data_IF_534409657239
#
_entry.id   IF_534409657239
#
_cell.length_a   1.000
_cell.length_b   1.000
_cell.length_c   1.000
_cell.angle_alpha   90.00
_cell.angle_beta   90.00
_cell.angle_gamma   90.00
#
_symmetry.space_group_name_H-M   'P 1'
#
loop_
_entity.id
_entity.type
_entity.pdbx_description
1 polymer ?
#
# COMPACT_ATOMS: atom_id res chain seq x y z
N UNK A 1 -21.13 -15.92 -8.80
CA UNK A 1 -20.71 -15.52 -7.77
C UNK A 1 -19.90 -14.20 -8.04
N UNK A 2 -19.35 -13.85 -9.17
CA UNK A 2 -18.78 -12.52 -9.56
C UNK A 2 -20.30 -11.30 -9.32
N UNK A 3 -21.22 -11.77 -9.20
CA UNK A 3 -21.56 -10.75 -9.39
C UNK A 3 -22.22 -10.00 -8.10
N UNK A 4 -21.53 -10.58 -6.89
CA UNK A 4 -21.61 -9.69 -5.29
C UNK A 4 -20.30 -8.94 -5.29
N UNK A 5 -19.15 -9.29 -6.30
CA UNK A 5 -18.10 -8.49 -6.07
C UNK A 5 -18.18 -7.08 -7.01
N UNK A 6 -19.02 -7.24 -7.96
CA UNK A 6 -19.48 -6.58 -9.27
C UNK A 6 -20.73 -5.49 -8.67
N UNK A 7 -21.35 -5.94 -7.88
CA UNK A 7 -22.47 -5.37 -6.70
C UNK A 7 -21.39 -4.38 -5.88
N UNK A 8 -20.93 -5.23 -5.04
CA UNK A 8 -20.01 -4.23 -3.77
C UNK A 8 -18.85 -3.12 -4.81
N UNK A 9 -18.55 -3.54 -6.28
CA UNK A 9 -17.50 -2.16 -6.99
C UNK A 9 -19.11 -1.32 -7.26
N UNK A 10 -19.89 -1.54 -7.49
CA UNK A 10 -21.04 -0.32 -7.75
C UNK A 10 -21.12 0.26 -6.79
N UNK A 11 -21.50 0.25 -5.69
CA UNK A 11 -21.86 0.64 -4.57
C UNK A 11 -20.70 1.73 -4.05
N UNK A 12 -19.36 1.64 -4.63
CA UNK A 12 -17.99 3.14 -4.74
C UNK A 12 -17.83 2.94 -6.14
N UNK A 13 -18.80 2.86 -6.84
CA UNK A 13 -18.63 3.72 -8.89
C UNK A 13 -17.63 2.87 -8.94
N UNK A 14 -16.36 2.22 -8.79
CA UNK A 14 -15.73 1.36 -9.21
C UNK A 14 -15.72 0.50 -10.11
N UNK A 15 -16.93 0.12 -10.21
CA UNK A 15 -17.03 -0.70 -11.49
C UNK A 15 -18.47 -0.36 -12.07
N UNK A 16 -19.33 -0.93 -13.30
CA UNK A 16 -20.25 -0.01 -14.16
C UNK A 16 -21.48 -0.65 -13.60
N UNK A 17 -22.24 0.25 -13.64
CA UNK A 17 -23.50 -0.26 -12.96
C UNK A 17 -24.59 -1.33 -13.85
N UNK A 18 -24.31 -1.58 -15.20
CA UNK A 18 -24.93 -2.22 -16.38
C UNK A 18 -23.80 -2.87 -17.08
N UNK A 19 -23.84 -4.00 -17.17
CA UNK A 19 -22.80 -4.85 -17.99
C UNK A 19 -23.10 -5.23 -19.54
N UNK A 20 -24.13 -4.62 -19.55
CA UNK A 20 -25.33 -5.21 -20.87
C UNK A 20 -25.27 -3.98 -22.15
N UNK A 21 -25.16 -2.81 -21.09
CA UNK A 21 -25.33 -1.30 -21.97
C UNK A 21 -23.93 -0.81 -22.26
N UNK A 22 -23.71 -0.61 -23.77
CA UNK A 22 -22.12 -0.12 -24.24
C UNK A 22 -22.67 1.33 -24.19
N UNK A 23 -23.79 2.48 -24.11
CA UNK A 23 -23.56 3.78 -23.82
C UNK A 23 -23.82 3.89 -22.43
N UNK A 24 -22.86 4.62 -22.06
CA UNK A 24 -23.15 5.44 -20.64
C UNK A 24 -24.54 6.09 -20.38
N UNK A 25 -25.46 5.83 -19.58
CA UNK A 25 -26.62 6.61 -19.25
C UNK A 25 -26.17 7.70 -18.16
N UNK A 26 -26.82 8.92 -18.66
CA UNK A 26 -26.99 10.13 -17.80
C UNK A 26 -26.67 9.97 -16.23
N UNK A 27 -27.34 8.87 -15.74
CA UNK A 27 -27.85 8.51 -14.01
C UNK A 27 -26.19 8.03 -13.74
N UNK A 28 -25.57 7.54 -14.13
CA UNK A 28 -24.04 6.58 -13.83
C UNK A 28 -23.14 7.90 -13.82
N UNK A 29 -22.76 8.96 -14.70
CA UNK A 29 -22.10 9.71 -14.82
C UNK A 29 -22.52 10.65 -13.20
N UNK A 30 -23.76 11.16 -12.91
CA UNK A 30 -24.65 11.81 -11.99
C UNK A 30 -23.62 10.82 -10.52
N UNK A 31 -23.82 9.42 -10.63
CA UNK A 31 -23.96 8.91 -9.43
C UNK A 31 -21.94 8.58 -9.15
N UNK A 32 -20.90 8.70 -10.43
CA UNK A 32 -19.88 8.80 -10.21
C UNK A 32 -19.58 9.98 -9.23
N UNK A 33 -20.30 11.46 -10.10
CA UNK A 33 -19.89 12.77 -9.29
C UNK A 33 -20.38 12.54 -8.50
N UNK A 34 -21.08 12.01 -7.65
CA UNK A 34 -22.07 11.84 -6.06
C UNK A 34 -20.78 11.28 -5.37
N UNK A 35 -20.18 9.79 -6.22
CA UNK A 35 -18.86 9.39 -5.11
C UNK A 35 -17.86 10.13 -4.86
N UNK A 36 -17.28 10.92 -6.00
CA UNK A 36 -16.37 11.89 -5.72
C UNK A 36 -16.61 12.61 -4.57
N UNK A 37 -18.14 13.57 -4.87
CA UNK A 37 -18.01 14.75 -3.95
C UNK A 37 -18.38 13.96 -2.71
N UNK A 38 -18.76 12.73 -2.29
CA UNK A 38 -18.86 12.37 -1.42
C UNK A 38 -17.26 11.94 -0.59
N UNK A 39 -16.49 11.61 -1.39
CA UNK A 39 -14.79 11.46 -1.20
C UNK A 39 -14.18 12.57 -0.49
N UNK A 40 -14.36 14.15 -1.64
CA UNK A 40 -14.01 14.97 -1.10
C UNK A 40 -14.55 15.75 0.17
N UNK A 41 -16.08 15.50 0.16
CA UNK A 41 -16.62 15.97 1.78
C UNK A 41 -16.18 15.61 2.52
N UNK A 42 -15.80 14.21 2.81
CA UNK A 42 -15.47 13.68 3.86
C UNK A 42 -14.33 14.08 4.06
N UNK A 43 -13.62 13.72 2.94
CA UNK A 43 -11.83 14.33 3.04
C UNK A 43 -11.70 15.60 4.07
N UNK A 44 -12.26 16.70 3.33
CA UNK A 44 -12.63 18.16 3.72
C UNK A 44 -12.72 17.85 5.59
N UNK A 45 -14.13 16.69 5.61
CA UNK A 45 -14.33 17.00 7.07
C UNK A 45 -13.49 16.55 8.03
N UNK A 46 -12.94 15.07 7.65
CA UNK A 46 -11.53 14.63 8.22
C UNK A 46 -10.62 16.27 8.32
N UNK A 47 -9.90 16.68 7.60
CA UNK A 47 -9.07 17.56 7.85
C UNK A 47 -9.61 18.70 8.91
N UNK A 48 -11.43 18.89 8.72
CA UNK A 48 -11.36 20.03 9.50
C UNK A 48 -10.58 19.39 11.08
N UNK A 49 -11.31 18.05 11.54
CA UNK A 49 -11.14 17.28 12.88
C UNK A 49 -9.29 17.08 13.02
N UNK A 50 -8.61 16.89 11.96
CA UNK A 50 -7.32 16.97 12.03
C UNK A 50 -6.27 18.23 12.39
N UNK A 51 -7.14 19.04 12.39
CA UNK A 51 -6.42 20.54 12.53
C UNK A 51 -5.86 20.54 13.52
N UNK A 52 -6.34 20.48 14.77
CA UNK A 52 -6.39 20.65 15.77
C UNK A 52 -4.98 19.77 16.35
N UNK A 53 -5.45 18.46 16.02
CA UNK A 53 -3.93 17.38 15.94
C UNK A 53 -2.16 17.61 15.32
N UNK A 54 -2.93 18.24 14.00
CA UNK A 54 -1.71 18.51 12.92
C UNK A 54 -0.81 19.48 13.31
N UNK A 55 -1.46 20.66 14.56
CA UNK A 55 -0.68 22.06 14.83
C UNK A 55 0.46 21.52 15.82
N UNK A 56 -0.13 19.90 16.48
CA UNK A 56 1.05 19.33 17.42
C UNK A 56 2.41 19.02 16.72
N UNK A 57 1.96 18.78 15.75
CA UNK A 57 3.12 17.80 14.66
C UNK A 57 4.23 18.74 14.65
N UNK A 58 5.59 17.84 14.50
CA UNK A 58 6.40 18.94 13.85
C UNK A 58 6.68 18.64 12.44
N UNK A 59 7.23 19.58 11.83
CA UNK A 59 6.95 20.11 10.27
C UNK A 59 6.95 18.71 9.19
N UNK A 60 8.39 17.75 9.69
CA UNK A 60 8.27 16.94 8.74
C UNK A 60 7.40 15.95 8.82
N UNK A 61 6.96 15.46 9.95
CA UNK A 61 5.28 14.74 10.12
C UNK A 61 4.34 14.83 9.47
N UNK A 62 4.14 16.17 9.82
CA UNK A 62 2.82 16.99 9.57
C UNK A 62 3.14 16.68 7.63
N UNK A 63 4.19 16.74 7.01
CA UNK A 63 4.50 16.82 5.33
C UNK A 63 4.02 15.66 4.70
N UNK A 64 4.83 14.36 6.00
CA UNK A 64 4.65 13.04 5.00
C UNK A 64 2.74 13.03 5.29
N UNK A 65 2.66 13.15 6.35
CA UNK A 65 1.03 12.69 6.36
C UNK A 65 0.01 13.80 5.48
N UNK A 66 0.14 15.20 5.23
CA UNK A 66 -0.18 15.26 3.44
C UNK A 66 -0.15 14.97 2.62
N UNK A 67 1.04 14.48 2.03
CA UNK A 67 1.25 13.98 0.93
C UNK A 67 0.61 12.37 1.08
N UNK A 68 0.26 11.88 2.21
CA UNK A 68 -0.45 10.44 1.91
C UNK A 68 -1.82 10.67 1.91
N UNK A 69 -2.33 11.58 2.74
CA UNK A 69 -3.60 11.67 3.00
C UNK A 69 -3.99 12.36 1.12
N UNK A 70 -3.29 13.13 0.32
CA UNK A 70 -3.10 13.44 -0.83
C UNK A 70 -3.34 12.40 -1.50
N UNK A 71 -2.28 11.59 -1.13
CA UNK A 71 -2.08 10.54 -2.73
C UNK A 71 -3.28 9.77 -2.69
N UNK A 72 -3.76 9.17 -1.40
CA UNK A 72 -4.99 8.63 -0.90
C UNK A 72 -6.33 8.83 -1.75
N UNK A 73 -6.64 9.98 -1.51
CA UNK A 73 -7.46 10.86 -2.13
C UNK A 73 -7.55 11.05 -3.63
N UNK A 74 -6.47 11.42 -4.29
CA UNK A 74 -5.56 11.61 -5.68
C UNK A 74 -6.39 10.49 -6.21
N UNK A 75 -5.51 9.24 -5.63
CA UNK A 75 -5.54 7.51 -6.05
C UNK A 75 -7.54 7.64 -6.38
N UNK A 76 -8.06 7.66 -5.22
CA UNK A 76 -9.56 7.55 -5.00
C UNK A 76 -10.14 7.84 -6.27
N UNK A 77 -10.19 8.98 -6.54
CA UNK A 77 -10.66 10.08 -7.39
C UNK A 77 -10.49 9.28 -9.06
N UNK A 78 -9.16 9.16 -9.14
CA UNK A 78 -8.35 8.85 -10.28
C UNK A 78 -9.53 7.10 -10.23
N UNK A 79 -9.50 6.40 -9.20
CA UNK A 79 -10.29 4.74 -9.91
C UNK A 79 -11.61 4.98 -10.01
N UNK A 80 -12.44 6.12 -9.10
CA UNK A 80 -13.58 6.67 -10.21
C UNK A 80 -13.50 6.85 -11.73
N UNK A 81 -12.59 7.75 -11.81
CA UNK A 81 -12.71 8.15 -13.13
C UNK A 81 -12.41 7.38 -14.25
N UNK A 82 -11.13 7.01 -14.07
CA UNK A 82 -10.84 5.29 -14.82
C UNK A 82 -12.14 4.42 -14.94
N UNK A 83 -12.91 4.10 -13.77
CA UNK A 83 -13.91 3.50 -14.37
C UNK A 83 -15.14 4.15 -14.95
N UNK A 84 -14.58 5.44 -14.79
CA UNK A 84 -15.78 6.15 -16.42
C UNK A 84 -15.50 6.18 -17.44
N UNK A 85 -13.99 6.46 -17.56
CA UNK A 85 -13.73 7.18 -18.73
C UNK A 85 -13.23 5.43 -19.89
N UNK A 86 -12.58 4.41 -19.02
CA UNK A 86 -12.04 3.00 -19.67
C UNK A 86 -13.13 1.85 -19.73
N UNK A 87 -14.51 2.86 -19.90
CA UNK A 87 -15.61 1.36 -19.66
C UNK A 87 -15.57 0.14 -20.96
N UNK A 88 -14.90 0.39 -22.14
CA UNK A 88 -15.10 -0.53 -23.07
C UNK A 88 -13.53 -1.42 -22.24
N UNK A 89 -12.80 -1.17 -21.87
CA UNK A 89 -11.80 -2.33 -20.79
C UNK A 89 -12.63 -3.15 -19.99
N UNK A 90 -13.39 -2.21 -19.29
CA UNK A 90 -14.34 -3.26 -17.68
C UNK A 90 -15.58 -4.16 -18.84
N UNK A 91 -16.09 -3.84 -19.77
CA UNK A 91 -16.76 -4.54 -20.40
C UNK A 91 -15.81 -5.54 -21.14
N UNK A 92 -14.82 -5.27 -21.74
CA UNK A 92 -14.06 -6.52 -22.51
C UNK A 92 -13.61 -7.45 -21.15
N UNK A 93 -13.13 -6.66 -20.14
CA UNK A 93 -12.77 -7.58 -18.77
C UNK A 93 -13.61 -8.61 -18.23
N UNK A 94 -15.34 -7.86 -17.73
CA UNK A 94 -16.42 -8.38 -17.34
C UNK A 94 -17.08 -9.64 -18.38
N UNK A 95 -16.76 -9.83 -19.73
CA UNK A 95 -17.33 -10.43 -20.65
C UNK A 95 -15.76 -11.68 -20.90
N UNK A 96 -14.75 -11.48 -20.80
CA UNK A 96 -13.95 -12.61 -20.46
C UNK A 96 -14.40 -13.04 -19.02
N UNK A 97 -14.40 -12.05 -18.16
CA UNK A 97 -15.06 -13.27 -16.69
C UNK A 97 -15.67 -13.98 -16.84
N UNK A 98 -17.21 -13.62 -17.70
CA UNK A 98 -18.46 -14.36 -17.56
C UNK A 98 -17.98 -15.39 -18.33
N UNK A 99 -16.82 -15.34 -19.75
CA UNK A 99 -17.06 -16.70 -21.07
C UNK A 99 -16.01 -17.76 -19.84
N UNK A 100 -15.20 -17.21 -18.42
CA UNK A 100 -14.37 -18.15 -18.13
C UNK A 100 -15.19 -18.93 -16.74
N UNK A 101 -16.06 -18.18 -16.22
CA UNK A 101 -17.29 -18.72 -15.67
C UNK A 101 -17.85 -19.94 -16.22
N UNK A 102 -18.79 -19.37 -17.38
CA UNK A 102 -19.47 -20.61 -18.20
C UNK A 102 -18.58 -21.91 -18.72
N UNK A 103 -17.00 -21.51 -18.71
CA UNK A 103 -16.43 -22.69 -19.22
C UNK A 103 -15.59 -23.41 -18.47
N UNK A 104 -15.47 -22.95 -17.34
CA UNK A 104 -14.83 -23.55 -16.01
C UNK A 104 -15.46 -24.40 -15.09
N UNK A 105 -15.48 -25.89 -15.32
CA UNK A 105 -16.06 -27.45 -14.76
C UNK A 105 -16.32 -26.54 -12.98
N UNK A 106 -17.33 -26.66 -12.72
CA UNK A 106 -17.66 -26.30 -11.10
C UNK A 106 -16.77 -26.21 -10.05
N UNK A 107 -15.33 -27.12 -9.91
CA UNK A 107 -14.35 -27.11 -9.16
C UNK A 107 -13.42 -26.05 -9.22
N UNK A 108 -13.20 -25.04 -10.14
CA UNK A 108 -12.15 -24.03 -9.77
C UNK A 108 -12.63 -23.05 -9.75
N UNK A 109 -13.69 -22.88 -9.95
CA UNK A 109 -15.27 -21.60 -9.72
C UNK A 109 -14.97 -21.40 -7.88
N UNK A 110 -15.33 -22.36 -7.46
CA UNK A 110 -14.99 -21.89 -5.89
C UNK A 110 -14.24 -21.85 -4.87
N UNK A 111 -12.76 -22.15 -5.81
CA UNK A 111 -11.54 -21.70 -5.40
C UNK A 111 -11.32 -20.25 -5.34
N UNK A 112 -11.90 -19.24 -6.40
CA UNK A 112 -11.31 -18.21 -6.84
C UNK A 112 -12.39 -17.04 -5.44
N UNK A 113 -13.49 -17.84 -5.46
CA UNK A 113 -14.13 -16.91 -4.77
C UNK A 113 -14.20 -17.46 -2.94
N UNK A 114 -13.77 -18.12 -2.65
CA UNK A 114 -13.22 -19.09 -1.61
C UNK A 114 -11.60 -17.71 -0.88
N UNK A 115 -10.77 -17.37 -1.93
CA UNK A 115 -9.79 -16.73 -1.97
C UNK A 115 -10.30 -15.11 -1.75
N UNK A 116 -11.22 -14.67 -2.40
CA UNK A 116 -11.47 -12.84 -1.95
C UNK A 116 -12.20 -13.26 -0.90
N UNK A 117 -13.30 -14.30 -0.23
CA UNK A 117 -13.56 -14.09 0.94
C UNK A 117 -12.93 -14.12 2.36
N UNK A 118 -12.00 -14.85 1.78
CA UNK A 118 -11.02 -14.86 3.20
C UNK A 118 -10.27 -14.01 3.06
N UNK A 119 -9.86 -13.17 1.78
CA UNK A 119 -8.89 -11.84 1.86
C UNK A 119 -9.46 -10.81 2.81
N UNK A 120 -11.30 -11.02 2.26
CA UNK A 120 -12.05 -9.34 2.58
C UNK A 120 -12.30 -9.67 3.84
N UNK A 121 -12.39 -11.04 4.82
CA UNK A 121 -12.29 -11.47 6.28
C UNK A 121 -11.01 -11.05 6.94
N UNK A 122 -10.06 -11.21 6.20
CA UNK A 122 -8.29 -11.15 6.54
C UNK A 122 -8.41 -9.14 6.72
N UNK A 123 -8.85 -8.57 5.87
CA UNK A 123 -8.78 -7.07 5.57
C UNK A 123 -9.48 -6.43 6.63
N UNK A 124 -11.16 -7.07 6.55
CA UNK A 124 -11.94 -6.78 7.97
C UNK A 124 -10.82 -6.84 9.38
N UNK A 125 -10.67 -8.08 9.60
CA UNK A 125 -9.66 -8.48 10.91
C UNK A 125 -9.48 -7.64 11.26
N UNK A 126 -7.95 -7.33 10.15
CA UNK A 126 -6.98 -6.34 10.42
C UNK A 126 -7.68 -4.75 10.93
N UNK A 127 -8.56 -4.25 10.40
CA UNK A 127 -9.09 -3.08 10.16
C UNK A 127 -9.83 -2.69 11.08
N UNK A 128 -10.56 -4.09 12.17
CA UNK A 128 -11.47 -4.22 13.22
C UNK A 128 -10.32 -3.66 14.28
N UNK A 129 -9.36 -4.60 14.26
CA UNK A 129 -8.10 -4.45 15.25
C UNK A 129 -7.73 -3.55 15.14
N UNK A 130 -7.42 -2.75 14.24
CA UNK A 130 -6.61 -1.89 13.95
C UNK A 130 -7.85 -0.44 14.82
N UNK A 131 -8.54 -0.58 15.02
CA UNK A 131 -10.01 0.26 14.86
C UNK A 131 -10.21 0.22 16.34
N UNK A 132 -10.22 -0.93 16.87
CA UNK A 132 -10.12 -0.84 18.68
C UNK A 132 -8.73 -0.64 19.15
N UNK A 133 -7.82 -0.96 18.91
CA UNK A 133 -6.69 -0.24 19.42
C UNK A 133 -6.57 1.13 19.45
N UNK A 134 -6.83 1.99 17.90
CA UNK A 134 -7.03 3.30 18.21
C UNK A 134 -8.28 3.95 19.18
N UNK A 135 -9.40 3.14 18.63
CA UNK A 135 -10.21 3.47 19.53
C UNK A 135 -10.23 3.85 21.37
N UNK A 136 -9.57 2.74 21.72
CA UNK A 136 -9.13 2.92 23.24
C UNK A 136 -8.19 3.89 23.26
N UNK A 137 -7.43 4.19 22.34
CA UNK A 137 -6.09 5.19 22.35
C UNK A 137 -6.73 7.17 22.46
N UNK A 138 -7.75 7.24 21.41
CA UNK A 138 -8.18 8.37 20.98
C UNK A 138 -9.80 8.23 21.49
N UNK A 139 -10.73 7.43 21.60
CA UNK A 139 -11.99 7.03 21.98
C UNK A 139 -12.68 7.77 20.88
N UNK A 140 -14.03 8.56 20.69
CA UNK A 140 -15.16 8.10 19.52
C UNK A 140 -14.25 8.96 18.59
N UNK A 141 -13.54 9.80 19.08
CA UNK A 141 -12.86 11.01 18.32
C UNK A 141 -11.87 10.45 17.19
N UNK A 142 -11.71 9.18 17.06
CA UNK A 142 -10.51 8.50 15.79
C UNK A 142 -11.84 8.08 14.65
N UNK A 143 -13.07 8.20 15.08
CA UNK A 143 -14.24 7.94 14.01
C UNK A 143 -14.58 8.82 13.23
N UNK A 144 -14.25 9.91 13.93
CA UNK A 144 -14.61 10.89 12.91
C UNK A 144 -13.48 11.94 12.14
N UNK A 145 -12.53 11.46 12.93
CA UNK A 145 -11.31 11.14 11.96
C UNK A 145 -10.81 11.00 10.76
N UNK A 146 -11.12 9.44 11.21
CA UNK A 146 -10.19 8.16 10.00
C UNK A 146 -11.59 7.44 8.98
N UNK A 147 -12.93 8.08 9.69
CA UNK A 147 -14.12 7.10 8.58
C UNK A 147 -13.46 6.82 7.48
N UNK A 148 -13.40 7.92 6.51
CA UNK A 148 -13.50 8.18 5.56
C UNK A 148 -11.91 7.75 4.85
N UNK A 149 -11.38 7.87 5.61
CA UNK A 149 -9.87 7.37 5.27
C UNK A 149 -9.88 5.42 4.97
N UNK A 150 -10.62 5.06 5.77
CA UNK A 150 -11.35 3.57 6.01
C UNK A 150 -12.09 2.85 5.16
N UNK A 151 -12.65 3.91 4.67
CA UNK A 151 -13.80 3.91 3.32
C UNK A 151 -12.58 4.01 2.26
N UNK A 152 -11.82 5.07 2.01
CA UNK A 152 -10.70 5.43 0.74
C UNK A 152 -9.46 3.81 0.94
N UNK A 153 -9.64 2.80 2.22
CA UNK A 153 -8.14 2.32 2.11
C UNK A 153 -8.85 0.74 1.49
N UNK A 154 -10.26 0.50 2.11
CA UNK A 154 -11.23 -0.43 1.42
C UNK A 154 -11.03 -0.39 -0.19
N UNK A 155 -11.59 0.63 -0.40
CA UNK A 155 -11.73 0.96 -2.44
C UNK A 155 -10.48 0.62 -2.77
N UNK A 156 -9.32 0.86 -2.38
CA UNK A 156 -7.71 0.78 -2.79
C UNK A 156 -8.07 -1.04 -2.95
N UNK A 157 -7.85 -1.49 -1.86
CA UNK A 157 -8.14 -2.87 -1.93
C UNK A 157 -8.81 -3.70 -2.64
N UNK A 158 -9.98 -3.54 -2.41
CA UNK A 158 -10.84 -3.61 -3.12
C UNK A 158 -10.62 -3.87 -5.05
N UNK A 159 -9.92 -2.13 -5.39
CA UNK A 159 -9.43 -2.03 -6.76
C UNK A 159 -8.31 -3.03 -6.80
N UNK A 160 -7.35 -3.57 -6.02
CA UNK A 160 -6.69 -4.55 -5.85
C UNK A 160 -6.50 -5.85 -6.16
N UNK A 161 -7.77 -6.58 -5.54
CA UNK A 161 -8.02 -7.54 -5.82
C UNK A 161 -8.74 -8.06 -7.33
N UNK A 162 -9.77 -7.33 -7.69
CA UNK A 162 -9.96 -7.24 -8.87
C UNK A 162 -8.92 -6.57 -9.82
N UNK A 163 -7.89 -6.30 -9.65
CA UNK A 163 -6.53 -6.12 -10.50
C UNK A 163 -6.36 -7.44 -10.49
N UNK A 164 -5.99 -8.20 -9.28
CA UNK A 164 -5.20 -9.29 -9.15
C UNK A 164 -6.29 -10.65 -10.09
N UNK A 165 -7.50 -10.81 -10.05
CA UNK A 165 -8.44 -11.26 -10.55
C UNK A 165 -8.31 -11.49 -12.05
N UNK A 166 -8.01 -10.08 -12.61
CA UNK A 166 -7.71 -9.49 -14.47
C UNK A 166 -6.80 -10.33 -14.26
N UNK A 167 -5.47 -10.31 -13.70
CA UNK A 167 -4.39 -10.86 -13.57
C UNK A 167 -3.94 -12.30 -14.26
N UNK A 168 -4.97 -13.01 -13.59
CA UNK A 168 -4.99 -14.27 -13.46
C UNK A 168 -5.74 -15.13 -14.51
N UNK A 169 -6.68 -13.68 -15.08
CA UNK A 169 -7.76 -14.48 -16.73
C UNK A 169 -7.03 -13.97 -17.57
N UNK A 170 -6.32 -13.09 -17.92
CA UNK A 170 -5.29 -12.27 -18.86
C UNK A 170 -4.39 -12.72 -19.24
N UNK A 171 -4.29 -13.51 -20.25
CA UNK A 171 -2.89 -14.09 -20.98
C UNK A 171 -2.02 -12.85 -21.98
N UNK A 172 -2.09 -11.64 -21.70
CA UNK A 172 -2.30 -10.49 -22.71
C UNK A 172 -1.27 -9.73 -21.81
N UNK A 173 -0.02 -9.31 -23.03
CA UNK A 173 1.24 -8.66 -22.91
C UNK A 173 0.92 -6.86 -22.58
N UNK A 174 -0.88 -6.45 -22.96
CA UNK A 174 -1.11 -4.71 -22.71
C UNK A 174 -1.15 -4.86 -21.13
N UNK A 175 -1.52 -5.65 -20.38
CA UNK A 175 -1.94 -5.66 -19.33
C UNK A 175 -0.63 -5.37 -18.05
N UNK A 176 0.46 -5.85 -18.50
CA UNK A 176 2.05 -5.46 -17.89
C UNK A 176 2.19 -4.69 -17.09
N UNK A 177 1.53 -3.28 -17.83
CA UNK A 177 2.00 -2.02 -17.71
C UNK A 177 1.41 -1.88 -16.43
N UNK A 178 -0.43 -1.78 -16.58
CA UNK A 178 -0.89 -1.45 -15.88
C UNK A 178 -0.51 -2.03 -14.38
N UNK A 179 -0.47 -3.62 -14.69
CA UNK A 179 0.04 -4.68 -13.19
C UNK A 179 1.31 -4.09 -12.56
N UNK A 180 2.02 -3.71 -13.33
CA UNK A 180 3.66 -3.13 -12.55
C UNK A 180 3.02 -1.54 -11.98
N UNK A 181 2.36 -1.21 -12.53
CA UNK A 181 2.25 0.68 -11.93
C UNK A 181 1.16 0.26 -10.75
N UNK A 182 0.32 -0.71 -10.05
CA UNK A 182 -0.39 -1.11 -9.59
C UNK A 182 0.12 -1.84 -8.32
N UNK A 183 1.17 -2.99 -8.52
CA UNK A 183 2.21 -2.88 -7.81
C UNK A 183 3.08 -2.75 -7.49
N UNK A 184 3.67 -1.36 -8.10
CA UNK A 184 4.81 -0.20 -7.91
C UNK A 184 4.12 0.72 -6.65
N UNK A 185 2.40 0.95 -6.73
CA UNK A 185 1.84 1.86 -6.25
C UNK A 185 1.59 1.36 -5.14
N UNK A 186 1.61 -0.02 -4.35
CA UNK A 186 0.77 -1.00 -3.45
C UNK A 186 2.80 -0.99 -3.15
N UNK A 187 3.50 -1.06 -3.58
CA UNK A 187 5.00 -1.25 -2.43
C UNK A 187 4.82 -0.13 -2.11
N UNK A 188 4.84 1.08 -3.27
CA UNK A 188 5.26 2.37 -2.81
C UNK A 188 4.15 2.94 -1.53
N UNK A 189 2.99 2.06 -1.38
CA UNK A 189 1.62 2.55 -0.61
C UNK A 189 2.68 2.02 0.86
N UNK A 190 2.82 0.81 0.79
CA UNK A 190 3.44 -0.36 1.89
C UNK A 190 4.83 0.40 2.61
N UNK A 191 5.76 0.50 1.51
CA UNK A 191 7.09 1.34 1.98
C UNK A 191 6.80 2.81 2.22
N UNK A 192 5.97 3.28 1.90
CA UNK A 192 5.23 4.29 2.99
C UNK A 192 5.09 4.67 4.37
N UNK A 193 3.83 3.46 4.27
CA UNK A 193 3.64 3.25 5.49
C UNK A 193 4.55 3.06 6.64
N UNK A 194 5.34 2.19 5.86
CA UNK A 194 6.88 1.24 6.86
C UNK A 194 7.73 2.70 7.29
N UNK A 195 7.75 3.69 6.24
CA UNK A 195 9.00 4.70 6.43
C UNK A 195 7.84 5.96 7.57
N UNK A 196 6.36 6.07 7.70
CA UNK A 196 5.85 6.55 8.64
C UNK A 196 5.84 5.94 9.97
N UNK A 197 6.00 4.54 10.20
CA UNK A 197 6.21 3.99 11.24
C UNK A 197 7.58 3.98 12.08
N UNK A 198 8.25 4.14 10.83
CA UNK A 198 9.72 3.97 11.59
C UNK A 198 10.17 5.67 12.00
N UNK A 199 9.44 6.38 11.20
CA UNK A 199 10.00 7.59 11.49
C UNK A 199 8.81 8.52 12.71
N UNK A 200 7.89 7.66 12.91
CA UNK A 200 7.06 7.84 14.22
C UNK A 200 7.98 7.16 15.33
N UNK A 201 9.05 6.28 15.59
CA UNK A 201 9.56 5.77 16.31
C UNK A 201 10.70 6.54 16.41
N UNK A 202 11.38 7.06 15.65
CA UNK A 202 12.72 8.21 16.19
C UNK A 202 11.85 9.13 16.52
N UNK A 203 11.01 10.10 16.27
CA UNK A 203 10.14 10.88 16.91
C UNK A 203 10.00 10.68 18.23
N UNK A 204 9.31 9.90 18.33
CA UNK A 204 9.17 9.12 19.70
C UNK A 204 10.61 9.14 20.92
N UNK A 205 11.36 8.62 20.29
CA UNK A 205 13.15 8.51 20.71
C UNK A 205 13.64 10.14 20.92
N UNK A 206 13.41 11.14 19.81
CA UNK A 206 14.30 12.23 19.65
C UNK A 206 13.37 12.96 21.24
N UNK A 207 11.81 13.08 21.33
CA UNK A 207 11.16 13.93 22.82
C UNK A 207 11.53 13.14 23.71
N UNK A 208 11.95 11.91 23.64
CA UNK A 208 12.26 11.20 24.87
C UNK A 208 13.76 11.87 25.37
N UNK A 209 14.55 11.65 24.30
CA UNK A 209 15.72 12.30 24.42
C UNK A 209 16.13 14.05 24.99
N UNK A 210 14.76 14.35 24.22
CA UNK A 210 14.49 16.07 25.25
C UNK A 210 14.45 15.91 26.54
N UNK A 211 13.63 15.40 26.45
CA UNK A 211 13.15 15.51 28.01
C UNK A 211 13.80 14.62 29.06
N UNK A 212 14.77 13.88 28.62
CA UNK A 212 16.30 13.52 29.67
C UNK A 212 16.96 14.12 29.94
N UNK A 213 17.34 15.10 28.46
CA UNK A 213 18.14 16.42 28.45
C UNK A 213 17.52 17.50 29.43
N UNK A 214 16.56 17.65 29.39
CA UNK A 214 15.94 18.74 30.31
C UNK A 214 16.43 18.45 31.83
N UNK A 215 15.45 17.03 31.98
CA UNK A 215 16.02 16.87 33.95
C UNK A 215 17.54 16.51 34.05
N UNK A 216 18.52 16.32 33.33
CA UNK A 216 19.61 16.62 33.44
C UNK A 216 19.79 17.85 33.91
N UNK A 217 19.51 18.83 32.96
CA UNK A 217 19.86 19.92 33.50
C UNK A 217 19.11 20.71 34.21
N UNK A 218 18.10 20.03 35.05
CA UNK A 218 17.69 20.51 36.03
C UNK A 218 18.23 20.02 37.05
N UNK A 219 18.82 18.78 37.20
CA UNK A 219 19.81 18.04 38.28
C UNK A 219 21.00 19.34 38.67
N UNK A 220 21.30 19.34 37.43
CA UNK A 220 22.62 20.29 37.81
C UNK A 220 22.44 21.49 38.38
N UNK A 221 20.43 22.05 37.89
CA UNK A 221 20.36 23.46 38.55
C UNK A 221 20.32 22.78 40.36
N UNK A 222 19.40 22.16 40.39
CA UNK A 222 19.22 21.43 42.08
C UNK A 222 20.12 20.93 43.03
N UNK A 223 21.16 20.67 42.70
CA UNK A 223 21.97 19.81 43.13
C UNK A 223 23.07 21.17 43.84
N UNK A 224 22.95 22.44 43.53
CA UNK A 224 23.52 23.82 43.84
C UNK A 224 22.77 24.74 45.10
N UNK A 225 21.61 23.85 44.89
CA UNK A 225 20.10 24.67 45.72
C UNK A 225 20.11 23.99 46.76
N UNK A 226 18.97 22.88 46.76
CA UNK A 226 18.12 22.05 47.94
C UNK A 226 18.53 20.71 47.49
N UNK A 227 18.78 19.88 48.44
CA UNK A 227 19.27 18.13 48.65
C UNK A 227 17.84 17.78 48.47
N UNK A 228 16.68 17.70 49.03
CA UNK A 228 15.83 16.77 48.85
C UNK A 228 15.31 16.86 47.69
N UNK A 229 14.90 17.72 46.56
CA UNK A 229 14.35 18.03 45.30
C UNK A 229 15.28 17.29 44.44
N UNK A 230 16.42 16.92 44.51
CA UNK A 230 17.65 16.80 43.96
C UNK A 230 17.53 14.97 43.64
N UNK A 231 17.08 14.14 45.28
CA UNK A 231 17.16 13.45 45.28
C UNK A 231 15.42 12.67 44.44
N UNK A 232 14.68 13.34 44.78
CA UNK A 232 13.08 12.71 43.65
C UNK A 232 13.27 13.06 42.24
N UNK A 233 14.85 14.01 41.78
CA UNK A 233 14.59 13.99 40.38
C UNK A 233 14.98 13.33 39.53
N UNK A 234 16.40 12.78 40.81
CA UNK A 234 17.56 11.33 40.32
C UNK A 234 16.56 9.94 40.18
N UNK A 235 15.64 10.11 41.25
CA UNK A 235 14.74 9.19 41.20
C UNK A 235 13.90 8.90 39.77
N UNK A 236 13.28 9.97 39.29
CA UNK A 236 12.67 10.54 38.57
C UNK A 236 13.67 9.93 36.95
N UNK A 237 14.84 10.21 36.78
CA UNK A 237 15.95 10.28 35.88
C UNK A 237 16.35 9.16 35.76
N UNK A 238 16.68 8.18 36.99
CA UNK A 238 17.02 6.77 36.73
C UNK A 238 15.59 5.76 36.43
N UNK A 239 14.26 5.92 36.61
CA UNK A 239 12.91 5.52 36.15
C UNK A 239 12.66 6.19 34.77
N UNK A 240 13.48 7.03 34.26
CA UNK A 240 13.01 7.15 32.45
C UNK A 240 13.86 6.50 31.99
N UNK A 241 15.28 6.45 32.53
CA UNK A 241 16.38 5.77 32.06
C UNK A 241 16.41 3.99 31.57
N UNK A 242 15.65 3.74 32.62
CA UNK A 242 15.17 2.26 32.85
C UNK A 242 14.19 1.65 31.87
N UNK A 243 13.42 2.57 31.63
CA UNK A 243 12.35 2.54 31.12
C UNK A 243 11.98 3.20 29.52
N UNK A 244 13.48 3.38 29.00
CA UNK A 244 13.77 4.20 27.59
C UNK A 244 13.42 3.55 26.44
N UNK A 245 12.18 4.31 26.05
CA UNK A 245 11.56 3.30 24.84
C UNK A 245 12.70 2.82 24.00
N UNK A 246 12.25 1.38 23.46
CA UNK A 246 13.51 0.65 22.28
C UNK A 246 12.75 0.24 21.56
N UNK A 247 12.41 1.11 20.37
CA UNK A 247 12.11 0.21 19.01
C UNK A 247 12.85 -0.72 18.27
N UNK A 248 12.35 -2.40 18.14
CA UNK A 248 12.81 -3.01 17.76
C UNK A 248 12.44 -4.02 16.93
N UNK A 249 12.79 -4.52 15.69
CA UNK A 249 12.12 -5.66 14.61
C UNK A 249 12.34 -6.81 15.62
N UNK A 250 11.54 -7.30 15.92
CA UNK A 250 11.51 -9.04 16.52
C UNK A 250 13.10 -9.32 17.70
N UNK A 251 14.04 -7.76 18.31
CA UNK A 251 15.06 -8.03 18.27
C UNK A 251 16.05 -8.35 17.87
N UNK A 252 15.90 -8.53 16.67
CA UNK A 252 17.33 -8.91 16.19
C UNK A 252 17.52 -7.28 15.16
N UNK A 253 17.09 -6.10 15.24
CA UNK A 253 17.73 -4.93 14.78
C UNK A 253 16.92 -3.89 15.28
N UNK A 254 17.48 -2.73 15.90
CA UNK A 254 17.11 -1.60 16.33
C UNK A 254 16.38 -0.70 15.32
N UNK A 255 14.93 -0.29 15.56
CA UNK A 255 14.54 1.01 14.66
C UNK A 255 14.95 2.06 14.98
N UNK A 256 15.57 2.49 13.67
CA UNK A 256 16.02 4.20 13.88
C UNK A 256 15.79 5.01 12.62
N UNK A 257 15.85 6.14 12.44
CA UNK A 257 16.22 6.87 11.13
C UNK A 257 17.19 5.69 10.22
N UNK A 258 18.40 5.54 10.44
CA UNK A 258 18.94 4.90 9.62
C UNK A 258 18.84 3.40 8.99
N UNK A 259 17.80 2.80 9.74
CA UNK A 259 17.04 1.51 9.02
C UNK A 259 16.38 1.63 8.13
N UNK A 260 16.35 3.13 7.45
CA UNK A 260 15.83 3.16 6.02
C UNK A 260 16.49 3.39 5.47
N UNK A 261 18.03 4.18 5.78
CA UNK A 261 18.71 4.24 4.23
C UNK A 261 19.36 2.71 4.26
N UNK A 262 19.69 1.89 5.70
CA UNK A 262 19.86 0.31 4.97
C UNK A 262 19.00 -0.83 4.56
N UNK A 263 17.89 -0.72 4.51
CA UNK A 263 16.59 -1.01 3.72
C UNK A 263 16.96 -0.70 2.41
N UNK A 264 16.92 0.69 1.71
CA UNK A 264 17.00 1.23 0.55
C UNK A 264 18.43 1.09 -0.05
N UNK A 265 19.83 0.71 0.68
CA UNK A 265 21.02 0.03 0.25
C UNK A 265 20.84 -1.14 0.10
N UNK A 266 20.14 -2.16 0.76
CA UNK A 266 20.01 -3.61 0.59
C UNK A 266 19.29 -3.92 -0.88
N UNK A 267 17.74 -3.49 -0.89
CA UNK A 267 17.09 -3.40 -1.77
C UNK A 267 17.84 -2.67 -3.19
N UNK A 268 18.95 -1.65 -3.30
CA UNK A 268 19.71 -1.61 -4.49
C UNK A 268 21.25 -2.28 -4.57
N UNK A 269 21.65 -2.88 -3.54
CA UNK A 269 22.24 -3.85 -4.20
C UNK A 269 21.65 -5.55 -5.02
N UNK A 270 20.78 -5.63 -4.02
CA UNK A 270 20.26 -6.48 -4.36
C UNK A 270 19.50 -6.49 -5.78
N UNK A 271 19.06 -5.63 -6.31
CA UNK A 271 18.30 -5.18 -7.56
C UNK A 271 19.83 -5.05 -8.55
N UNK A 272 21.00 -4.53 -8.17
CA UNK A 272 22.29 -4.39 -9.02
C UNK A 272 22.32 -5.99 -9.50
N UNK A 273 22.55 -6.89 -8.03
CA UNK A 273 22.80 -7.90 -8.08
C UNK A 273 21.89 -8.82 -9.44
N UNK A 274 20.82 -8.77 -9.30
CA UNK A 274 20.04 -9.69 -10.10
C UNK A 274 19.80 -9.04 -11.70
N UNK A 275 20.20 -7.46 -11.72
CA UNK A 275 20.48 -6.94 -13.31
C UNK A 275 21.60 -7.79 -14.25
N UNK A 276 23.22 -7.96 -13.12
CA UNK A 276 24.33 -8.43 -13.24
C UNK A 276 24.13 -9.94 -13.45
N UNK A 277 23.06 -10.84 -12.99
CA UNK A 277 22.66 -11.76 -13.25
C UNK A 277 21.88 -12.39 -14.54
N UNK A 278 20.73 -11.48 -14.88
CA UNK A 278 20.11 -11.75 -16.33
C UNK A 278 20.75 -11.24 -17.30
N UNK A 279 22.05 -10.00 -17.14
CA UNK A 279 22.46 -9.48 -18.23
C UNK A 279 23.80 -10.49 -18.91
N UNK A 280 24.26 -11.35 -18.02
CA UNK A 280 25.03 -12.34 -17.96
C UNK A 280 24.46 -14.00 -18.74
N UNK A 281 22.90 -13.85 -18.64
CA UNK A 281 22.06 -14.17 -19.56
C UNK A 281 21.73 -14.52 -20.87
N UNK A 282 21.84 -13.32 -21.53
CA UNK A 282 21.58 -13.67 -23.11
C UNK A 282 23.14 -14.60 -23.39
N UNK A 283 22.19 -15.88 -23.93
CA UNK A 283 22.99 -17.34 -24.62
C UNK A 283 23.91 -16.41 -25.88
N UNK A 284 25.36 -16.34 -25.77
CA UNK A 284 25.60 -16.13 -26.61
C UNK A 284 25.37 -17.58 -27.73
N UNK A 285 24.47 -16.88 -28.79
CA UNK A 285 23.87 -17.80 -29.67
C UNK A 285 25.54 -17.34 -30.55
N UNK A 286 26.26 -18.02 -30.54
CA UNK A 286 27.14 -18.71 -31.63
C UNK A 286 26.29 -19.23 -32.92
N UNK A 287 26.18 -18.07 -33.75
CA UNK A 287 25.89 -18.38 -35.50
C UNK A 287 26.93 -19.08 -35.71
N UNK A 288 26.09 -20.46 -35.82
CA UNK A 288 27.29 -21.10 -36.58
C UNK A 288 26.61 -21.28 -37.74
N UNK A 289 26.99 -20.19 -38.76
CA UNK A 289 26.66 -20.03 -40.04
C UNK A 289 27.58 -20.20 -40.73
N UNK A 290 29.32 -21.08 -40.64
CA UNK A 290 29.89 -21.03 -40.68
C UNK A 290 30.63 -22.21 -41.27
N UNK A 291 30.04 -23.26 -40.66
CA UNK A 291 30.24 -24.62 -40.85
C UNK A 291 29.56 -25.60 -41.90
N UNK A 292 29.19 -24.94 -42.99
CA UNK A 292 28.19 -25.52 -44.23
C UNK A 292 28.94 -25.13 -45.17
N UNK A 293 30.51 -24.69 -45.67
CA UNK A 293 30.79 -24.42 -47.17
C UNK A 293 31.55 -25.67 -47.34
N UNK A 294 31.38 -26.92 -46.82
CA UNK A 294 33.07 -27.89 -46.90
C UNK A 294 32.37 -29.23 -47.34
N UNK A 295 31.10 -29.22 -47.47
CA UNK A 295 30.52 -30.43 -47.68
C UNK A 295 30.40 -30.79 -48.95
N UNK A 296 31.06 -31.35 -49.42
CA UNK A 296 31.17 -31.92 -50.72
C UNK A 296 30.41 -33.16 -51.07
N UNK A 297 29.15 -32.85 -51.11
CA UNK A 297 28.01 -34.66 -51.37
C UNK A 297 28.72 -34.41 -52.71
N UNK A 298 29.38 -35.49 -53.12
CA UNK A 298 29.32 -35.82 -54.45
C UNK A 298 27.92 -36.99 -54.78
N UNK A 299 26.96 -36.79 -55.07
CA UNK A 299 26.21 -37.53 -55.83
C UNK A 299 26.30 -38.43 -56.78
N UNK A 300 27.36 -39.42 -56.70
CA UNK A 300 27.47 -40.58 -57.94
C UNK A 300 26.34 -41.75 -57.51
N UNK A 301 25.00 -41.08 -57.78
CA UNK A 301 24.60 -42.57 -58.16
C UNK A 301 25.21 -43.76 -59.13
N UNK A 302 24.99 -44.93 -58.69
CA UNK A 302 24.94 -46.30 -59.45
C UNK A 302 24.65 -47.47 -58.98
N UNK A 303 23.40 -48.09 -59.80
CA UNK A 303 22.83 -49.15 -60.03
C UNK A 303 22.29 -50.00 -58.80
#
# INVERSE_FOLDING_TARGET
>A
QLRLVFRVGKIFAITPSSMEIKNQSTSQKYYSCLVIAFYTVGVLVSCCYRKDYYIQYIHIKLAIQIILDSSLYVLNICTVLIALNKRSQWFKLIKNFKITQEGSENVKEKSHLLRFSISNLFFWGIMLHMTYIFTSLMGVDFFKQYAIEYVQLYVQFFLQILLCFDSIFQKSSIGDFERILGNIAIIFLFCCGATINILLADSILQETEAVLALSYKLERYFLNRISRESDELRQFINVVIDNFPKFSAARFFTIDRSTIFRIFEAVTTFLIILIQFESKQEPHLIKCTDCCSRCNCNETAII
#
